data_IF_006373621952
#
_entry.id   IF_006373621952
#
_cell.length_a   1.000
_cell.length_b   1.000
_cell.length_c   1.000
_cell.angle_alpha   90.00
_cell.angle_beta   90.00
_cell.angle_gamma   90.00
#
_symmetry.space_group_name_H-M   'P 1'
#
loop_
_entity.id
_entity.type
_entity.pdbx_description
1 polymer ?
#
# COMPACT_ATOMS: atom_id res chain seq x y z
N UNK A 1 -27.58 1.95 -8.54
CA UNK A 1 -27.14 2.25 -7.16
C UNK A 1 -25.41 2.41 -7.43
N UNK A 2 -24.48 2.47 -7.87
CA UNK A 2 -22.94 2.19 -7.79
C UNK A 2 -22.44 3.20 -8.15
N UNK A 3 -22.96 4.33 -8.70
CA UNK A 3 -22.23 5.61 -8.53
C UNK A 3 -21.80 6.50 -7.76
N UNK A 4 -22.62 6.17 -6.46
CA UNK A 4 -22.12 6.89 -5.06
C UNK A 4 -20.79 6.40 -4.55
N UNK A 5 -20.74 5.02 -4.59
CA UNK A 5 -19.72 4.59 -4.20
C UNK A 5 -18.23 4.70 -4.45
N UNK A 6 -18.57 5.01 -6.15
CA UNK A 6 -17.33 5.35 -6.71
C UNK A 6 -16.56 6.90 -6.34
N UNK A 7 -17.87 7.60 -6.28
CA UNK A 7 -17.15 8.89 -5.71
C UNK A 7 -16.90 9.10 -4.39
N UNK A 8 -17.30 7.68 -3.75
CA UNK A 8 -17.12 7.91 -1.96
C UNK A 8 -15.56 7.50 -2.07
N UNK A 9 -15.25 6.44 -2.33
CA UNK A 9 -13.80 5.78 -2.68
C UNK A 9 -12.73 6.96 -3.29
N UNK A 10 -13.16 7.45 -4.21
CA UNK A 10 -12.15 8.79 -5.13
C UNK A 10 -11.93 9.80 -4.37
N UNK A 11 -13.05 10.29 -3.00
CA UNK A 11 -12.65 11.37 -2.30
C UNK A 11 -11.87 10.95 -0.92
N UNK A 12 -12.02 9.56 -0.30
CA UNK A 12 -11.37 9.21 0.74
C UNK A 12 -10.03 8.61 0.97
N UNK A 13 -10.01 8.45 -0.50
CA UNK A 13 -8.61 7.52 -0.31
C UNK A 13 -7.25 8.23 -0.65
N UNK A 14 -7.67 9.91 -1.20
CA UNK A 14 -6.99 10.78 -1.83
C UNK A 14 -5.81 11.40 -1.13
N UNK A 15 -5.11 10.97 0.06
CA UNK A 15 -3.97 11.86 0.92
C UNK A 15 -3.06 10.82 1.47
N UNK A 16 -3.24 9.48 1.68
CA UNK A 16 -2.48 8.46 2.30
C UNK A 16 -1.34 8.03 1.23
N UNK A 17 -2.09 7.12 0.37
CA UNK A 17 -1.02 6.86 -0.34
C UNK A 17 -1.08 6.99 -1.92
N UNK A 18 0.03 7.00 -2.47
CA UNK A 18 0.41 6.98 -4.18
C UNK A 18 -0.70 6.80 -4.91
N UNK A 19 -0.92 7.24 -6.11
CA UNK A 19 -1.84 7.06 -7.21
C UNK A 19 -1.16 5.47 -7.89
N UNK A 20 -0.23 5.13 -7.91
CA UNK A 20 -0.20 4.00 -8.00
C UNK A 20 -0.44 2.50 -7.47
N UNK A 21 -0.15 2.96 -5.93
CA UNK A 21 -0.89 2.26 -4.99
C UNK A 21 -2.14 2.10 -5.06
N UNK A 22 -3.17 2.50 -5.04
CA UNK A 22 -4.19 2.87 -5.28
C UNK A 22 -5.12 1.96 -6.48
N UNK A 23 -4.11 2.54 -7.64
CA UNK A 23 -4.63 1.72 -9.16
C UNK A 23 -3.84 0.25 -8.87
N UNK A 24 -3.08 -0.31 -8.03
CA UNK A 24 -2.84 -1.22 -7.84
C UNK A 24 -3.70 -2.16 -6.96
N UNK A 25 -4.02 -1.77 -6.29
CA UNK A 25 -5.24 -2.44 -5.20
C UNK A 25 -6.29 -2.29 -5.73
N UNK A 26 -6.88 -1.78 -7.09
CA UNK A 26 -8.33 -1.98 -7.74
C UNK A 26 -7.97 -3.10 -8.99
N UNK A 27 -7.34 -2.81 -9.15
CA UNK A 27 -6.50 -3.94 -9.93
C UNK A 27 -6.50 -5.52 -9.08
N UNK A 28 -5.47 -5.67 -8.17
CA UNK A 28 -5.67 -7.08 -7.64
C UNK A 28 -7.09 -7.09 -6.69
N UNK A 29 -7.89 -6.55 -6.53
CA UNK A 29 -9.45 -6.01 -5.99
C UNK A 29 -10.40 -6.85 -7.41
N UNK A 30 -9.86 -6.64 -8.27
CA UNK A 30 -10.25 -6.62 -9.64
C UNK A 30 -10.17 -8.17 -9.97
N UNK A 31 -9.13 -8.81 -9.72
CA UNK A 31 -8.43 -9.68 -10.15
C UNK A 31 -9.21 -10.90 -9.23
N UNK A 32 -8.54 -10.66 -8.25
CA UNK A 32 -9.14 -11.09 -7.05
C UNK A 32 -10.95 -11.79 -7.16
N UNK A 33 -11.58 -10.97 -7.41
CA UNK A 33 -13.34 -11.36 -8.02
C UNK A 33 -13.16 -11.90 -9.81
N UNK A 34 -12.14 -12.23 -10.36
CA UNK A 34 -11.98 -12.62 -11.31
C UNK A 34 -10.69 -13.63 -12.02
N UNK A 35 -11.47 -14.77 -11.31
CA UNK A 35 -10.33 -15.76 -11.00
C UNK A 35 -9.66 -16.54 -12.66
N UNK A 36 -10.67 -16.29 -13.46
CA UNK A 36 -10.37 -16.75 -14.69
C UNK A 36 -8.98 -15.68 -15.43
N UNK A 37 -9.43 -14.66 -14.41
CA UNK A 37 -7.94 -13.97 -14.92
C UNK A 37 -8.69 -12.52 -15.71
N UNK A 38 -8.54 -11.29 -16.37
CA UNK A 38 -9.18 -10.10 -17.22
C UNK A 38 -7.78 -9.37 -17.65
N UNK A 39 -8.12 -8.90 -18.94
CA UNK A 39 -7.13 -8.33 -19.72
C UNK A 39 -7.21 -6.85 -19.62
N UNK A 40 -5.84 -6.71 -20.00
CA UNK A 40 -5.21 -4.88 -19.85
C UNK A 40 -6.58 -3.71 -20.56
N UNK A 41 -6.96 -4.76 -21.67
CA UNK A 41 -8.09 -3.25 -22.17
C UNK A 41 -9.32 -3.58 -21.05
N UNK A 42 -9.50 -4.39 -20.49
CA UNK A 42 -10.74 -4.56 -19.47
C UNK A 42 -10.74 -4.28 -18.31
N UNK A 43 -9.44 -4.01 -17.64
CA UNK A 43 -8.76 -3.26 -16.07
C UNK A 43 -8.76 -1.54 -16.65
N UNK A 44 -8.19 -1.06 -17.91
CA UNK A 44 -8.07 -0.03 -18.72
C UNK A 44 -9.29 0.79 -18.61
N UNK A 45 -10.57 -0.13 -19.21
CA UNK A 45 -11.84 0.75 -19.62
C UNK A 45 -12.65 0.98 -18.41
N UNK A 46 -12.71 -0.25 -17.66
CA UNK A 46 -13.13 -0.63 -15.91
C UNK A 46 -13.07 0.57 -15.18
N UNK A 47 -11.36 0.96 -14.94
CA UNK A 47 -11.25 2.02 -14.51
C UNK A 47 -10.46 3.30 -14.55
N UNK A 48 -10.49 3.46 -15.58
CA UNK A 48 -10.31 4.74 -16.63
C UNK A 48 -9.27 4.93 -16.29
N UNK A 49 -8.27 4.04 -16.41
CA UNK A 49 -6.76 3.63 -16.10
C UNK A 49 -6.02 4.07 -17.26
N UNK A 50 -4.89 4.64 -17.54
CA UNK A 50 -4.46 5.14 -19.76
C UNK A 50 -3.70 3.24 -19.04
N UNK A 51 -3.53 2.96 -20.41
CA UNK A 51 -2.85 1.79 -21.14
C UNK A 51 -1.46 1.77 -20.35
N UNK A 52 -0.52 3.09 -20.71
CA UNK A 52 0.77 2.90 -20.39
C UNK A 52 0.85 2.52 -19.17
N UNK A 53 0.02 3.60 -18.05
CA UNK A 53 0.14 3.58 -16.30
C UNK A 53 0.28 2.18 -15.86
N UNK A 54 -1.18 1.66 -16.50
CA UNK A 54 -1.74 0.26 -16.02
C UNK A 54 -0.88 -0.76 -16.59
N UNK A 55 -0.13 -1.09 -17.79
CA UNK A 55 1.00 -1.51 -18.17
C UNK A 55 2.22 -2.01 -17.10
N UNK A 56 2.84 -0.46 -16.93
CA UNK A 56 3.60 -0.39 -15.68
C UNK A 56 3.29 -1.07 -14.15
N UNK A 57 1.97 -0.64 -13.12
CA UNK A 57 1.56 -0.99 -12.35
C UNK A 57 1.76 -3.26 -12.94
N UNK A 58 0.93 -3.64 -13.95
CA UNK A 58 0.93 -4.60 -14.28
C UNK A 58 2.32 -5.63 -14.46
N UNK A 59 2.76 -4.83 -14.92
CA UNK A 59 5.03 -5.50 -15.47
C UNK A 59 5.27 -5.71 -13.85
N UNK A 60 4.98 -4.31 -12.93
CA UNK A 60 5.98 -4.29 -11.40
C UNK A 60 5.26 -5.37 -10.47
N UNK A 61 3.88 -5.69 -10.53
CA UNK A 61 3.19 -6.74 -9.82
C UNK A 61 3.65 -8.15 -10.55
N UNK A 62 4.08 -8.19 -11.71
CA UNK A 62 3.80 -9.56 -12.25
C UNK A 62 5.25 -10.18 -11.86
N UNK A 63 6.40 -8.94 -11.81
CA UNK A 63 7.43 -8.85 -11.39
C UNK A 63 8.17 -9.48 -9.92
N UNK A 64 7.53 -8.96 -8.99
CA UNK A 64 7.11 -9.22 -7.95
C UNK A 64 6.60 -11.13 -7.71
N UNK A 65 5.31 -11.17 -8.37
CA UNK A 65 5.02 -12.42 -8.55
C UNK A 65 3.73 -12.52 -7.68
N UNK A 66 3.22 -11.55 -7.73
CA UNK A 66 1.59 -11.52 -7.33
C UNK A 66 0.82 -11.96 -8.27
N UNK A 67 1.20 -11.32 -9.74
CA UNK A 67 0.42 -11.58 -11.18
C UNK A 67 1.15 -12.96 -11.80
N UNK A 68 0.47 -13.34 -12.60
CA UNK A 68 1.25 -14.16 -13.83
C UNK A 68 -0.03 -13.69 -15.32
N UNK A 69 0.91 -13.54 -16.14
CA UNK A 69 0.32 -13.17 -17.64
C UNK A 69 0.60 -14.21 -18.65
N UNK A 70 -0.92 -14.55 -18.84
CA UNK A 70 -1.19 -15.53 -20.34
C UNK A 70 -1.32 -14.61 -21.58
N UNK A 71 -0.78 -15.56 -22.78
CA UNK A 71 -0.76 -14.69 -24.07
C UNK A 71 -1.61 -15.47 -24.97
N UNK A 72 -2.17 -14.70 -25.42
CA UNK A 72 -3.49 -15.08 -26.38
C UNK A 72 -4.70 -14.32 -26.65
N UNK A 73 -5.62 -14.96 -27.29
CA UNK A 73 -7.05 -14.27 -27.95
C UNK A 73 -7.71 -13.95 -26.39
N UNK A 74 -7.73 -14.92 -25.77
CA UNK A 74 -7.94 -14.95 -24.44
C UNK A 74 -7.04 -14.65 -22.76
N UNK A 75 -5.82 -14.05 -23.47
CA UNK A 75 -5.18 -13.68 -22.43
C UNK A 75 -5.43 -12.59 -21.53
N UNK A 76 -4.48 -12.55 -20.66
CA UNK A 76 -4.68 -11.57 -19.34
C UNK A 76 -4.01 -11.86 -18.31
N UNK A 77 -4.50 -11.17 -17.19
CA UNK A 77 -3.33 -11.19 -16.04
C UNK A 77 -5.13 -12.18 -14.42
N UNK A 78 -3.78 -12.68 -14.18
CA UNK A 78 -4.50 -13.71 -12.97
C UNK A 78 -3.92 -13.11 -11.72
N UNK A 79 -4.63 -12.96 -10.38
CA UNK A 79 -3.59 -13.05 -9.11
C UNK A 79 -3.05 -14.94 -8.59
N UNK A 80 -2.03 -15.17 -8.50
CA UNK A 80 -1.01 -16.20 -8.24
C UNK A 80 -1.32 -16.32 -7.03
N UNK A 81 -0.96 -15.28 -5.94
CA UNK A 81 -0.98 -15.55 -4.74
C UNK A 81 -2.27 -15.78 -3.76
N UNK A 82 -2.44 -15.91 -2.91
CA UNK A 82 -3.64 -15.59 -1.74
C UNK A 82 -3.47 -14.68 -1.35
N UNK A 83 -4.36 -13.54 -1.45
CA UNK A 83 -4.90 -12.27 -0.84
C UNK A 83 -4.54 -12.53 0.74
N UNK A 84 -4.39 -13.78 1.31
CA UNK A 84 -3.66 -13.38 3.27
C UNK A 84 -2.53 -13.79 3.41
N UNK A 85 -1.45 -14.29 2.37
CA UNK A 85 -0.45 -13.48 2.75
C UNK A 85 0.47 -12.64 1.71
N UNK A 86 -0.01 -11.93 1.38
CA UNK A 86 0.03 -10.88 1.12
C UNK A 86 0.21 -9.00 1.68
N UNK A 87 1.07 -9.06 2.09
CA UNK A 87 0.85 -8.02 3.61
C UNK A 87 0.85 -6.27 2.44
N UNK A 88 0.09 -5.45 3.04
CA UNK A 88 -0.09 -3.97 2.33
C UNK A 88 1.21 -3.55 2.65
N UNK A 89 2.16 -3.70 3.22
CA UNK A 89 3.44 -3.40 3.19
C UNK A 89 4.25 -3.60 2.21
N UNK A 90 4.06 -5.17 1.74
CA UNK A 90 4.95 -5.47 0.69
C UNK A 90 4.50 -5.20 -1.06
N UNK A 91 3.10 -4.59 -0.86
CA UNK A 91 2.64 -3.82 -1.85
C UNK A 91 3.34 -2.67 -2.48
N UNK A 92 3.45 -2.28 -1.02
CA UNK A 92 4.36 -0.80 -1.21
C UNK A 92 5.04 -0.63 -1.54
N UNK A 93 6.03 -1.68 -0.95
CA UNK A 93 7.56 -1.73 -1.18
C UNK A 93 7.62 -2.34 -2.90
N UNK A 94 7.07 -3.04 -3.32
CA UNK A 94 6.80 -3.76 -4.60
C UNK A 94 6.68 -2.41 -6.03
N UNK A 95 5.83 -1.59 -5.63
CA UNK A 95 5.57 -0.67 -6.55
C UNK A 95 7.06 0.66 -6.27
N UNK A 96 7.92 0.37 -5.90
CA UNK A 96 9.45 1.55 -5.50
C UNK A 96 8.56 2.58 -4.70
N UNK A 97 7.35 2.70 -3.97
CA UNK A 97 6.65 3.50 -3.01
C UNK A 97 7.06 2.73 -1.73
N UNK A 98 7.92 3.27 -1.21
CA UNK A 98 8.46 2.80 0.23
C UNK A 98 7.72 3.91 1.21
N UNK A 99 7.04 3.46 2.38
CA UNK A 99 6.60 4.57 3.40
C UNK A 99 7.19 5.32 4.27
N UNK A 100 7.24 6.42 3.96
CA UNK A 100 7.95 7.32 4.88
C UNK A 100 6.90 8.39 5.21
N UNK A 101 7.21 8.46 6.83
CA UNK A 101 6.05 9.46 7.57
C UNK A 101 6.88 10.84 7.08
N UNK A 102 7.82 11.10 7.44
CA UNK A 102 8.94 12.55 7.23
C UNK A 102 10.24 11.76 6.33
N UNK A 103 10.96 12.47 5.88
CA UNK A 103 11.92 12.71 5.07
C UNK A 103 13.30 12.38 6.43
N UNK A 104 13.12 12.40 7.90
CA UNK A 104 14.15 12.12 8.55
C UNK A 104 13.77 10.51 9.58
N UNK A 105 12.74 9.65 8.59
CA UNK A 105 12.51 8.89 8.55
C UNK A 105 12.99 7.60 7.43
N UNK A 106 14.09 8.35 7.24
CA UNK A 106 14.27 7.62 5.52
C UNK A 106 15.74 6.90 6.50
N UNK A 107 16.08 5.45 6.02
CA UNK A 107 17.47 4.90 6.51
C UNK A 107 18.10 4.83 5.60
N UNK A 108 18.33 5.67 4.86
CA UNK A 108 19.25 6.33 3.97
C UNK A 108 20.53 8.07 4.30
N UNK A 109 21.16 7.26 4.48
CA UNK A 109 22.53 8.04 4.78
C UNK A 109 22.50 9.80 3.90
N UNK A 110 21.56 9.88 3.09
CA UNK A 110 21.88 11.14 1.98
C UNK A 110 20.36 12.02 2.49
N UNK A 111 20.64 12.23 3.69
CA UNK A 111 19.64 13.26 4.60
C UNK A 111 19.86 14.72 4.29
N UNK A 112 19.24 15.66 3.57
CA UNK A 112 19.35 16.97 3.33
C UNK A 112 19.10 17.82 4.82
N UNK A 113 17.83 17.20 5.72
CA UNK A 113 17.80 17.96 6.43
C UNK A 113 19.00 18.50 7.68
N UNK A 114 19.15 19.91 7.60
CA UNK A 114 20.42 20.73 8.17
C UNK A 114 19.82 21.07 9.79
N UNK A 115 18.52 20.21 10.39
CA UNK A 115 18.39 20.56 11.32
C UNK A 115 18.71 18.86 12.45
N UNK A 116 18.96 17.53 11.54
CA UNK A 116 18.84 16.96 12.25
C UNK A 116 19.05 16.00 12.96
N UNK A 117 20.82 17.01 13.89
CA UNK A 117 21.21 16.45 14.76
C UNK A 117 20.26 17.13 16.19
N UNK A 118 20.14 18.45 15.83
CA UNK A 118 19.50 18.87 16.91
C UNK A 118 17.83 19.07 16.97
N UNK A 119 16.86 18.66 16.02
CA UNK A 119 15.40 18.39 16.20
C UNK A 119 14.88 18.00 17.13
N UNK A 120 14.23 18.24 18.13
CA UNK A 120 13.77 17.77 19.03
C UNK A 120 12.48 16.54 18.81
N UNK A 121 11.77 16.51 18.10
CA UNK A 121 10.68 15.85 17.63
C UNK A 121 10.98 14.81 16.33
N UNK A 122 12.43 14.41 16.31
CA UNK A 122 13.04 13.41 15.39
C UNK A 122 12.54 11.82 16.00
N UNK A 123 13.30 11.38 17.40
CA UNK A 123 12.67 10.55 17.90
C UNK A 123 11.50 10.46 18.27
N UNK A 124 10.69 11.59 18.48
CA UNK A 124 8.92 11.02 18.28
C UNK A 124 8.61 10.52 16.68
N UNK A 125 8.70 11.30 16.01
CA UNK A 125 8.36 10.80 14.45
C UNK A 125 8.88 9.50 13.79
N UNK A 126 10.07 9.30 14.57
CA UNK A 126 10.17 7.94 13.98
C UNK A 126 9.65 6.98 14.68
N UNK A 127 9.17 7.08 16.51
CA UNK A 127 8.68 6.30 16.92
C UNK A 127 7.22 5.90 16.20
N UNK A 128 6.54 7.30 16.33
CA UNK A 128 5.21 7.60 14.99
C UNK A 128 5.72 6.18 13.77
N UNK A 129 6.37 6.61 13.28
CA UNK A 129 7.15 5.88 11.41
C UNK A 129 6.68 4.74 12.24
N UNK A 130 7.83 4.25 13.21
CA UNK A 130 7.31 2.50 13.12
C UNK A 130 6.60 1.76 13.49
N UNK A 131 5.68 2.55 14.32
CA UNK A 131 3.69 1.66 14.45
C UNK A 131 3.05 1.87 13.17
N UNK A 132 3.34 3.34 12.53
CA UNK A 132 2.47 3.16 11.19
C UNK A 132 3.06 1.91 9.94
N UNK A 133 4.38 1.63 10.26
CA UNK A 133 5.16 0.43 9.78
C UNK A 133 4.94 -1.11 10.18
N UNK A 134 4.59 -1.19 11.29
CA UNK A 134 4.32 -2.33 12.01
C UNK A 134 2.46 -2.71 11.51
N UNK A 135 1.75 -1.83 11.29
CA UNK A 135 0.26 -1.68 10.74
C UNK A 135 0.36 -2.20 9.91
N UNK A 136 1.32 -1.59 8.54
CA UNK A 136 1.29 -1.89 7.24
C UNK A 136 1.94 -3.22 6.82
N UNK A 137 2.60 -3.68 7.52
CA UNK A 137 2.90 -5.36 7.71
C UNK A 137 2.19 -6.39 8.37
N UNK A 138 1.09 -5.84 9.08
CA UNK A 138 0.29 -7.00 9.78
C UNK A 138 -1.10 -6.96 8.89
N UNK A 139 -1.70 -5.77 8.23
CA UNK A 139 -2.65 -5.71 7.14
C UNK A 139 -2.57 -6.50 5.97
N UNK A 140 -3.20 -7.52 5.52
CA UNK A 140 -3.20 -8.09 4.77
C UNK A 140 -4.22 -7.85 3.36
N UNK A 141 -3.78 -8.03 2.22
CA UNK A 141 -4.64 -7.91 0.96
C UNK A 141 -6.03 -8.12 1.37
N UNK A 142 -6.35 -9.81 1.87
CA UNK A 142 -7.68 -10.39 2.32
C UNK A 142 -8.20 -9.22 2.85
N UNK A 143 -7.52 -8.68 3.99
CA UNK A 143 -8.50 -7.39 5.11
C UNK A 143 -8.97 -6.25 4.16
N UNK A 144 -8.15 -5.85 3.10
CA UNK A 144 -8.49 -4.67 2.56
C UNK A 144 -9.86 -5.14 1.68
N UNK A 145 -9.47 -6.62 0.96
CA UNK A 145 -10.79 -6.60 0.09
C UNK A 145 -12.27 -6.94 0.14
N UNK A 146 -12.18 -7.49 1.87
CA UNK A 146 -13.66 -7.51 2.39
C UNK A 146 -14.21 -6.67 3.04
N UNK A 147 -15.17 -6.33 2.35
CA UNK A 147 -15.72 -4.89 3.16
C UNK A 147 -16.17 -5.24 4.60
N UNK A 148 -16.57 -6.71 5.09
CA UNK A 148 -17.05 -7.16 6.06
C UNK A 148 -16.41 -7.02 7.17
N UNK A 149 -14.65 -7.18 6.99
CA UNK A 149 -13.94 -6.99 8.04
C UNK A 149 -13.34 -5.76 8.40
N UNK A 150 -12.89 -5.28 9.71
CA UNK A 150 -12.09 -4.50 10.02
C UNK A 150 -11.06 -4.58 10.54
N UNK A 151 -9.90 -4.25 9.92
CA UNK A 151 -8.65 -5.11 10.10
C UNK A 151 -8.32 -4.99 11.55
N UNK A 152 -7.96 -6.11 12.18
CA UNK A 152 -8.02 -6.19 13.50
C UNK A 152 -6.26 -5.71 13.83
N UNK A 153 -6.30 -4.61 13.89
CA UNK A 153 -4.42 -4.23 14.72
C UNK A 153 -4.45 -4.35 15.97
N UNK A 154 -3.82 -4.98 16.50
CA UNK A 154 -3.37 -4.97 17.50
C UNK A 154 -2.37 -4.43 18.18
N UNK A 155 -2.86 -3.13 18.44
CA UNK A 155 -1.73 -1.87 18.77
C UNK A 155 -1.24 -2.67 20.57
N UNK A 156 -0.28 -2.95 20.52
CA UNK A 156 0.47 -2.74 22.11
C UNK A 156 0.96 -1.33 21.66
N UNK A 157 0.43 -0.77 22.76
CA UNK A 157 1.12 0.86 23.14
C UNK A 157 1.99 0.36 23.90
N UNK A 158 3.04 -0.23 24.03
CA UNK A 158 4.30 -0.10 24.81
C UNK A 158 4.31 1.70 25.77
N UNK A 159 3.75 1.20 26.65
CA UNK A 159 3.46 2.26 27.85
C UNK A 159 5.01 1.99 28.52
N UNK A 160 6.27 2.03 28.00
CA UNK A 160 7.57 2.46 28.55
C UNK A 160 6.84 4.11 29.33
N UNK A 161 6.78 4.47 30.66
CA UNK A 161 6.68 5.60 31.49
C UNK A 161 8.07 5.82 31.01
N UNK A 162 8.15 7.11 30.40
CA UNK A 162 9.33 7.45 30.71
C UNK A 162 9.37 8.30 31.62
N UNK A 163 10.55 8.20 32.55
CA UNK A 163 10.63 8.93 34.00
C UNK A 163 11.72 9.39 33.38
N UNK A 164 11.02 10.81 33.06
CA UNK A 164 11.83 11.87 33.01
C UNK A 164 12.52 12.06 34.50
N UNK A 165 13.88 11.90 34.62
CA UNK A 165 14.86 12.28 35.68
C UNK A 165 14.84 13.75 35.50
N UNK A 166 14.44 14.65 36.76
CA UNK A 166 14.31 15.57 36.91
C UNK A 166 15.99 15.98 36.95
N UNK A 167 15.76 17.55 35.96
CA UNK A 167 17.37 18.16 35.53
C UNK A 167 16.98 19.29 36.69
N UNK A 168 18.41 19.53 37.53
CA UNK A 168 19.08 20.09 38.13
C UNK A 168 19.77 21.40 37.11
#
# INVERSE_FOLDING_TARGET
MCWHFLSFIFKVFMSFFSRKMDYALLVLSHLHGNPDGSSAREISAKFSISRPFLANIMKTLCHHGYLSSHRGVHGGYVLIRKPEDIALADIMQSLDEPFHLTDCSKDIEKQTCSARTFCPIRTGMSGVHDRIRTILKDVTLAEILDPTIRPSVSLQFGLELVSHGTHK
#
